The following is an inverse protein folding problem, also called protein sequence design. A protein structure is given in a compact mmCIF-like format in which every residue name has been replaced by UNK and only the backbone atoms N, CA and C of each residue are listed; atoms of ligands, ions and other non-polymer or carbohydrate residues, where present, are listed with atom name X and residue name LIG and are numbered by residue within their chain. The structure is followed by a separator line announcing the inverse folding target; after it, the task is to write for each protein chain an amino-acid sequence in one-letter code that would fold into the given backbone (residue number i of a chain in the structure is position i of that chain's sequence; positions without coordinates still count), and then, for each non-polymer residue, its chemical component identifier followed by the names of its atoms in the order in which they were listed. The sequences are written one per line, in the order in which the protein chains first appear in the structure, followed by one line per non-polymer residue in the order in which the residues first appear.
data_IF_089885123820
#
_entry.id   IF_089885123820
#
_cell.length_a   1.000
_cell.length_b   1.000
_cell.length_c   1.000
_cell.angle_alpha   90.00
_cell.angle_beta   90.00
_cell.angle_gamma   90.00
#
_symmetry.space_group_name_H-M   'P 1'
#
loop_
_entity.id
_entity.type
_entity.pdbx_description
1 polymer ?
#
# COMPACT_ATOMS: atom_id res chain seq x y z
N UNK A 1 17.87 7.82 9.15
CA UNK A 1 17.74 7.21 8.41
C UNK A 1 18.47 6.23 7.82
N UNK A 2 19.21 6.37 8.17
CA UNK A 2 19.58 5.58 7.78
C UNK A 2 19.13 3.59 7.94
N UNK A 3 18.36 4.24 8.23
CA UNK A 3 17.67 2.53 8.43
C UNK A 3 17.26 2.00 7.82
N UNK A 4 16.73 2.62 6.63
CA UNK A 4 16.33 1.76 5.28
C UNK A 4 17.64 1.26 4.99
N UNK A 5 18.81 1.31 4.42
CA UNK A 5 20.22 0.43 4.41
C UNK A 5 20.33 -0.52 4.67
N UNK A 6 19.92 -0.89 6.27
CA UNK A 6 19.82 -1.75 7.17
C UNK A 6 19.02 -2.67 6.65
N UNK A 7 18.16 -2.91 6.16
CA UNK A 7 16.62 -3.53 6.28
C UNK A 7 16.39 -3.67 5.04
N UNK A 8 17.14 -3.66 3.90
CA UNK A 8 16.93 -3.92 2.55
C UNK A 8 18.05 -4.96 2.35
N UNK A 9 17.53 -6.24 1.36
CA UNK A 9 18.51 -7.05 1.10
C UNK A 9 19.35 -6.33 -0.10
N UNK A 10 20.72 -7.07 0.04
CA UNK A 10 21.56 -7.12 -0.72
C UNK A 10 21.29 -7.00 -2.22
N UNK A 11 20.97 -6.38 -2.78
CA UNK A 11 20.76 -7.15 -4.49
C UNK A 11 22.00 -6.20 -5.57
N UNK A 12 22.13 -7.08 -6.53
CA UNK A 12 23.65 -6.40 -7.19
C UNK A 12 22.26 -5.14 -8.21
N UNK A 13 23.04 -4.46 -8.71
CA UNK A 13 22.71 -3.20 -9.80
C UNK A 13 21.97 -4.18 -11.17
N UNK A 14 22.67 -5.43 -11.42
CA UNK A 14 21.95 -6.55 -12.25
C UNK A 14 20.91 -7.22 -12.12
N UNK A 15 20.48 -7.31 -10.57
CA UNK A 15 19.89 -7.95 -10.58
C UNK A 15 18.55 -7.13 -10.25
N UNK A 16 18.90 -6.44 -10.34
CA UNK A 16 17.50 -4.40 -10.43
C UNK A 16 16.88 -4.17 -11.67
N UNK A 17 18.33 -5.33 -12.95
CA UNK A 17 18.12 -4.69 -13.88
C UNK A 17 17.30 -5.53 -14.38
N UNK A 18 16.97 -7.08 -14.23
CA UNK A 18 16.08 -7.85 -14.85
C UNK A 18 15.02 -8.33 -13.58
N UNK A 19 14.65 -7.56 -12.63
CA UNK A 19 13.34 -7.19 -11.61
C UNK A 19 12.65 -6.69 -12.78
N UNK A 20 11.69 -7.54 -12.35
CA UNK A 20 10.17 -6.71 -12.75
C UNK A 20 9.95 -5.45 -12.08
N UNK A 21 9.55 -4.90 -12.92
CA UNK A 21 8.59 -3.73 -12.78
C UNK A 21 7.21 -4.31 -11.90
N UNK A 22 7.02 -2.80 -11.09
CA UNK A 22 5.59 -3.19 -9.94
C UNK A 22 4.93 -1.69 -10.65
N UNK A 23 3.72 -2.33 -10.95
CA UNK A 23 2.55 -1.48 -11.62
C UNK A 23 1.57 -1.50 -10.87
N UNK A 24 0.87 -0.52 -10.83
CA UNK A 24 -0.75 -0.17 -10.16
C UNK A 24 -1.79 -0.98 -11.38
N UNK A 25 -2.71 -1.32 -10.60
CA UNK A 25 -4.16 -1.94 -11.59
C UNK A 25 -4.55 -1.07 -12.59
N UNK A 26 -3.96 0.03 -12.46
CA UNK A 26 -4.37 0.85 -13.61
C UNK A 26 -2.98 1.39 -14.55
N UNK A 27 -1.92 0.31 -14.27
CA UNK A 27 -1.04 0.75 -15.35
C UNK A 27 0.22 1.35 -14.73
N UNK A 28 -0.03 2.47 -13.46
CA UNK A 28 0.86 3.26 -13.08
C UNK A 28 2.07 2.74 -12.38
N UNK A 29 3.17 3.47 -12.59
CA UNK A 29 4.84 3.01 -11.98
C UNK A 29 5.14 3.25 -10.46
N UNK A 30 4.69 4.37 -10.32
CA UNK A 30 5.41 5.33 -9.44
C UNK A 30 4.18 5.49 -8.46
N UNK A 31 4.47 5.52 -7.25
CA UNK A 31 4.23 4.99 -6.41
C UNK A 31 4.40 6.73 -4.70
N UNK A 32 3.11 6.54 -3.98
CA UNK A 32 3.95 7.63 -2.93
C UNK A 32 3.28 7.12 -1.56
N UNK A 33 3.74 7.42 -0.48
CA UNK A 33 3.49 7.03 0.64
C UNK A 33 2.69 7.96 1.22
N UNK A 34 1.55 7.49 1.80
CA UNK A 34 0.66 8.00 2.30
C UNK A 34 -0.10 7.84 3.76
N UNK A 35 -0.61 8.25 4.73
CA UNK A 35 -1.08 7.37 5.84
C UNK A 35 -2.83 7.53 6.17
N UNK A 36 -2.64 6.66 6.43
CA UNK A 36 -4.29 6.27 6.50
C UNK A 36 -4.61 5.72 7.95
N UNK A 37 -5.77 6.30 8.61
CA UNK A 37 -6.05 6.16 9.82
C UNK A 37 -7.09 4.92 10.10
N UNK A 38 -6.74 4.18 11.45
CA UNK A 38 -7.94 3.41 11.35
C UNK A 38 -8.59 3.66 13.14
N UNK A 39 -9.93 4.11 13.15
CA UNK A 39 -10.53 4.14 13.81
C UNK A 39 -10.94 2.76 14.89
N UNK A 40 -10.17 2.64 16.34
CA UNK A 40 -10.43 1.38 17.44
C UNK A 40 -11.35 1.63 18.22
N UNK A 41 -12.59 0.94 18.36
CA UNK A 41 -13.53 1.74 19.17
C UNK A 41 -13.17 0.80 20.51
N UNK A 42 -14.02 2.29 21.50
CA UNK A 42 -13.63 1.78 22.73
C UNK A 42 -13.91 0.08 23.33
N UNK A 43 -14.55 -0.22 23.05
CA UNK A 43 -14.63 -1.88 23.21
C UNK A 43 -13.81 -2.75 22.71
N UNK A 44 -13.26 -2.61 22.09
CA UNK A 44 -12.29 -3.63 21.63
C UNK A 44 -10.52 -2.93 21.53
N UNK A 45 -10.52 -1.69 22.10
CA UNK A 45 -9.14 -0.99 22.54
C UNK A 45 -8.73 -1.49 23.37
N UNK A 46 -7.29 -1.94 23.82
CA UNK A 46 -6.92 -2.48 24.90
C UNK A 46 -6.73 -1.21 25.91
N UNK A 47 -6.95 -0.20 25.97
CA UNK A 47 -7.20 0.88 27.00
C UNK A 47 -8.28 1.16 27.33
N UNK A 48 -9.37 0.39 26.59
CA UNK A 48 -10.97 0.90 27.01
C UNK A 48 -11.48 2.65 26.57
N UNK A 49 -10.66 3.19 25.71
CA UNK A 49 -10.74 3.93 24.94
C UNK A 49 -10.75 4.11 23.47
N UNK A 50 -11.46 4.79 22.52
CA UNK A 50 -11.52 4.82 21.66
C UNK A 50 -10.12 5.46 21.09
N UNK A 51 -9.25 5.35 20.31
CA UNK A 51 -8.27 4.96 19.23
C UNK A 51 -7.76 5.17 18.18
N UNK A 52 -6.93 6.16 17.50
CA UNK A 52 -6.68 6.07 16.15
C UNK A 52 -5.15 5.67 15.86
N UNK A 53 -5.27 4.97 14.40
CA UNK A 53 -4.51 3.99 14.41
C UNK A 53 -4.08 4.59 13.05
N UNK A 54 -2.55 4.66 13.00
CA UNK A 54 -1.62 5.03 11.59
C UNK A 54 -1.32 4.09 11.12
N UNK A 55 -1.70 3.89 9.86
CA UNK A 55 -1.37 3.10 9.09
C UNK A 55 -0.81 3.79 8.06
N UNK A 56 0.97 2.96 7.61
CA UNK A 56 1.39 3.92 6.54
C UNK A 56 0.68 3.23 5.33
N UNK A 57 0.56 3.65 4.01
CA UNK A 57 -0.04 3.00 2.90
C UNK A 57 0.53 3.20 1.61
N UNK A 58 0.63 2.64 0.34
CA UNK A 58 1.23 3.25 -0.75
C UNK A 58 0.30 3.42 -1.54
N UNK A 59 -0.16 4.54 -2.08
CA UNK A 59 -0.98 4.90 -3.52
C UNK A 59 -0.24 4.84 -4.69
N UNK A 60 -0.98 4.74 -5.91
CA UNK A 60 -0.30 5.13 -7.29
C UNK A 60 -0.84 6.55 -7.28
N UNK A 61 0.73 6.96 -7.67
CA UNK A 61 0.54 8.54 -8.02
C UNK A 61 -0.43 8.67 -9.09
N UNK A 62 -0.79 7.75 -10.34
CA UNK A 62 -1.39 8.36 -11.26
C UNK A 62 -2.81 8.23 -11.19
N UNK A 63 -3.64 7.74 -10.01
CA UNK A 63 -4.70 6.71 -10.00
C UNK A 63 -5.21 7.42 -8.70
N UNK A 64 -4.25 7.70 -7.67
CA UNK A 64 -4.44 7.65 -6.13
C UNK A 64 -5.13 6.83 -5.44
N UNK A 65 -5.30 5.66 -5.77
CA UNK A 65 -5.23 4.49 -5.04
C UNK A 65 -4.35 3.57 -4.52
N UNK A 66 -4.82 2.46 -3.65
CA UNK A 66 -3.80 1.79 -3.60
C UNK A 66 -4.05 0.45 -4.45
N UNK A 67 -2.96 -0.06 -4.83
CA UNK A 67 -2.81 -1.05 -6.00
C UNK A 67 -2.99 -2.17 -4.84
N UNK A 68 -4.07 -3.70 -5.22
CA UNK A 68 -4.26 -4.29 -4.78
C UNK A 68 -2.91 -5.18 -3.45
N UNK A 69 -2.11 -5.22 -4.75
CA UNK A 69 -0.57 -6.00 -4.54
C UNK A 69 -0.35 -5.15 -3.12
N UNK A 70 -0.45 -3.84 -2.47
CA UNK A 70 -0.27 -3.02 -1.21
C UNK A 70 -1.00 -3.26 -0.62
N UNK A 71 -2.44 -3.93 -0.27
CA UNK A 71 -3.18 -4.37 0.87
C UNK A 71 -2.95 -4.61 1.75
N UNK A 72 -1.94 -4.59 2.60
CA UNK A 72 -1.44 -5.60 3.76
C UNK A 72 -2.79 -6.18 4.69
N UNK A 73 -2.71 -7.74 5.11
CA UNK A 73 -4.10 -7.89 5.58
C UNK A 73 -4.91 -7.68 5.23
N UNK A 74 -5.99 -7.35 4.52
CA UNK A 74 -6.75 -6.75 3.46
C UNK A 74 -7.80 -5.86 4.15
N UNK A 75 -6.63 -5.07 5.37
CA UNK A 75 -7.05 -4.00 6.09
C UNK A 75 -7.69 -2.72 5.43
N UNK A 76 -7.52 -2.23 4.00
CA UNK A 76 -7.32 -1.30 3.22
C UNK A 76 -9.01 -1.53 2.57
N UNK A 77 -10.22 -0.09 3.15
CA UNK A 77 -11.29 -0.33 1.93
C UNK A 77 -11.41 -0.41 0.45
N UNK A 78 -12.54 -1.76 0.73
CA UNK A 78 -12.05 -1.75 -1.05
C UNK A 78 -12.23 -0.30 -1.98
N UNK A 79 -13.06 0.75 -1.17
CA UNK A 79 -13.22 2.02 -2.34
C UNK A 79 -12.14 2.62 -1.96
N UNK A 80 -11.26 2.15 -1.88
CA UNK A 80 -9.75 2.79 -1.66
C UNK A 80 -8.94 2.08 -2.55
N UNK A 81 -9.19 0.72 -3.33
CA UNK A 81 -8.01 0.11 -3.91
C UNK A 81 -8.05 0.16 -5.29
N UNK A 82 -7.25 0.30 -6.16
CA UNK A 82 -7.15 0.30 -7.22
C UNK A 82 -7.85 -0.75 -8.24
N UNK A 83 -8.52 -0.27 -8.69
CA UNK A 83 -9.75 -1.46 -9.65
C UNK A 83 -9.07 -2.41 -10.64
N UNK A 84 -8.94 -3.30 -11.51
CA UNK A 84 -8.24 -3.59 -12.34
C UNK A 84 -9.28 -3.11 -13.40
N UNK A 85 -8.80 -2.56 -14.54
CA UNK A 85 -9.61 -2.28 -15.53
C UNK A 85 -9.59 -3.29 -16.38
N UNK A 86 -11.07 -3.85 -16.28
CA UNK A 86 -11.84 -4.89 -16.67
C UNK A 86 -12.77 -4.59 -17.89
N UNK A 87 -12.35 -5.12 -19.11
CA UNK A 87 -13.91 -4.75 -19.74
C UNK A 87 -14.41 -5.96 -19.99
N UNK A 88 -15.36 -5.46 -19.12
CA UNK A 88 -16.71 -6.18 -19.02
C UNK A 88 -17.73 -6.26 -20.33
N UNK A 89 -17.53 -5.89 -20.47
CA UNK A 89 -18.51 -6.33 -21.74
C UNK A 89 -18.50 -6.57 -22.43
N UNK A 90 -18.24 -6.82 -21.64
CA UNK A 90 -18.29 -7.20 -21.70
C UNK A 90 -18.52 -6.71 -22.37
#
# INVERSE_FOLDING_TARGET
MGNLGQNIPKVSIEQLKTAKQVTCDCGGAIFKEKIMFKRISAIISPTGKEELYPMNIIICESCGKVPTEFNPYNLIPEEFLAKKKINLNK
#
